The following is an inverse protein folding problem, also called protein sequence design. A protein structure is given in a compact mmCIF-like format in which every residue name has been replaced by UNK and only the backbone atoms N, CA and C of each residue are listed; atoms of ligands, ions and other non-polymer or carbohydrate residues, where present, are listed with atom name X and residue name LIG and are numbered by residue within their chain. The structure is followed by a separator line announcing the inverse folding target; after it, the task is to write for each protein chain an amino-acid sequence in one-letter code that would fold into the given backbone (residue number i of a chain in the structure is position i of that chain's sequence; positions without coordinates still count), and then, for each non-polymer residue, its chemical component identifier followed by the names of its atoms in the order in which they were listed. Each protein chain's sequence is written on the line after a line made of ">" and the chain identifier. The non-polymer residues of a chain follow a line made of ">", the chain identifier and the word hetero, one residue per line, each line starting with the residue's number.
data_IF_097929409505
#
_entry.id   IF_097929409505
#
_cell.length_a   1.000
_cell.length_b   1.000
_cell.length_c   1.000
_cell.angle_alpha   90.00
_cell.angle_beta   90.00
_cell.angle_gamma   90.00
#
_symmetry.space_group_name_H-M   'P 1'
#
loop_
_entity.id
_entity.type
_entity.pdbx_description
1 polymer ?
#
# COMPACT_ATOMS: atom_id res chain seq x y z
N UNK A 1 -32.46 -1.96 3.49
CA UNK A 1 -31.60 -3.14 2.85
C UNK A 1 -30.73 -2.41 2.24
N UNK A 2 -29.26 -2.53 2.69
CA UNK A 2 -28.03 -1.56 1.85
C UNK A 2 -27.62 -2.73 0.78
N UNK A 3 -27.54 -2.03 -0.15
CA UNK A 3 -27.08 -2.82 -1.44
C UNK A 3 -25.62 -3.02 -1.39
N UNK A 4 -25.27 -4.22 -0.73
CA UNK A 4 -23.69 -4.53 -0.68
C UNK A 4 -23.21 -5.12 -2.11
N UNK A 5 -22.80 -3.93 -3.01
CA UNK A 5 -21.85 -3.16 -4.02
C UNK A 5 -20.66 -4.45 -3.52
N UNK A 6 -21.02 -5.26 -4.16
CA UNK A 6 -19.38 -6.42 -3.78
C UNK A 6 -18.04 -5.81 -3.76
N UNK A 7 -17.71 -5.96 -2.50
CA UNK A 7 -16.76 -5.07 -1.68
C UNK A 7 -15.46 -5.88 -2.62
N UNK A 8 -14.57 -4.53 -3.32
CA UNK A 8 -13.48 -5.09 -4.11
C UNK A 8 -12.45 -5.89 -3.08
N UNK A 9 -12.80 -7.00 -2.69
CA UNK A 9 -12.09 -7.71 -1.55
C UNK A 9 -11.80 -9.48 -2.06
N UNK A 10 -10.62 -9.68 -2.46
CA UNK A 10 -10.26 -11.19 -2.52
C UNK A 10 -10.73 -12.00 -0.67
N UNK A 11 -11.38 -12.93 -0.88
CA UNK A 11 -11.39 -13.41 0.44
C UNK A 11 -10.45 -14.50 0.19
N UNK A 12 -9.84 -14.68 -0.88
CA UNK A 12 -8.75 -15.98 -0.89
C UNK A 12 -7.13 -15.21 0.20
N UNK A 13 -7.29 -13.93 -0.99
CA UNK A 13 -5.98 -12.63 -0.30
C UNK A 13 -6.04 -12.46 1.23
N UNK A 14 -7.66 -12.17 1.82
CA UNK A 14 -7.83 -11.94 3.02
C UNK A 14 -7.48 -12.98 4.23
N UNK A 15 -7.81 -14.10 3.31
CA UNK A 15 -7.51 -15.36 4.37
C UNK A 15 -5.83 -15.29 4.17
N UNK A 16 -5.02 -15.49 3.27
CA UNK A 16 -4.19 -15.58 3.14
C UNK A 16 -2.71 -14.56 4.06
N UNK A 17 -3.19 -13.42 3.92
CA UNK A 17 -2.59 -12.72 5.35
C UNK A 17 -2.77 -12.31 6.34
N UNK A 18 -4.27 -12.99 6.63
CA UNK A 18 -4.43 -13.15 8.52
C UNK A 18 -3.66 -14.87 8.99
N UNK A 19 -2.85 -15.32 8.13
CA UNK A 19 -2.51 -16.62 8.44
C UNK A 19 -1.07 -15.80 8.60
N UNK A 20 -0.37 -15.35 7.81
CA UNK A 20 1.07 -14.19 8.05
C UNK A 20 1.11 -13.29 8.77
N UNK A 21 -0.02 -13.22 9.25
CA UNK A 21 -0.46 -11.52 10.05
C UNK A 21 0.61 -11.62 11.02
N UNK A 22 0.73 -12.19 11.74
CA UNK A 22 1.65 -12.82 13.43
C UNK A 22 3.95 -12.51 12.67
N UNK A 23 3.69 -12.67 11.41
CA UNK A 23 4.88 -12.48 11.27
C UNK A 23 5.42 -10.97 10.25
N UNK A 24 4.60 -9.76 10.32
CA UNK A 24 5.03 -8.62 10.33
C UNK A 24 6.36 -8.21 10.14
N UNK A 25 6.41 -8.47 11.65
CA UNK A 25 7.73 -7.56 12.32
C UNK A 25 8.69 -8.47 12.35
N UNK A 26 8.60 -9.92 11.85
CA UNK A 26 10.11 -10.53 12.16
C UNK A 26 11.01 -11.15 10.96
N UNK A 27 11.63 -10.08 11.36
CA UNK A 27 13.43 -9.40 10.41
C UNK A 27 13.60 -10.86 9.73
N UNK A 28 13.83 -12.23 10.33
CA UNK A 28 14.16 -13.08 9.70
C UNK A 28 12.70 -13.88 8.78
N UNK A 29 11.55 -13.59 9.13
CA UNK A 29 9.93 -14.06 8.81
C UNK A 29 10.01 -13.81 7.22
N UNK A 30 8.80 -14.32 6.72
CA UNK A 30 8.19 -14.14 5.09
C UNK A 30 8.66 -12.24 4.56
N UNK A 31 8.25 -11.50 5.80
CA UNK A 31 8.31 -9.97 5.29
C UNK A 31 9.48 -9.59 5.50
N UNK A 32 10.76 -10.16 5.67
CA UNK A 32 11.77 -9.63 5.54
C UNK A 32 12.30 -8.90 4.35
N UNK A 33 11.81 -9.17 3.74
CA UNK A 33 12.01 -8.18 1.96
C UNK A 33 11.26 -6.85 1.76
N UNK A 34 10.28 -6.76 2.51
CA UNK A 34 9.38 -5.50 2.81
C UNK A 34 10.53 -4.79 3.78
N UNK A 35 11.21 -4.81 5.06
CA UNK A 35 11.89 -3.96 5.59
C UNK A 35 13.08 -3.50 4.82
N UNK A 36 13.55 -4.09 4.04
CA UNK A 36 14.46 -3.84 3.39
C UNK A 36 13.93 -2.57 1.82
N UNK A 37 13.17 -3.40 1.23
CA UNK A 37 12.73 -2.23 0.71
C UNK A 37 11.97 -1.17 1.06
N UNK A 38 11.20 -1.27 2.63
CA UNK A 38 10.66 0.11 2.61
C UNK A 38 11.72 1.12 3.23
N UNK A 39 12.91 0.57 3.73
CA UNK A 39 14.05 1.89 4.07
C UNK A 39 15.14 2.42 2.43
N UNK A 40 14.48 2.17 1.55
CA UNK A 40 14.90 2.31 0.27
C UNK A 40 13.78 3.32 -0.65
N UNK A 41 12.70 2.41 -0.12
CA UNK A 41 11.17 3.13 -0.62
C UNK A 41 11.07 4.36 0.28
N UNK A 42 11.31 4.65 1.08
CA UNK A 42 11.27 6.16 2.27
C UNK A 42 12.31 7.16 1.68
N UNK A 43 13.42 6.49 1.12
CA UNK A 43 14.21 7.74 1.06
C UNK A 43 13.51 8.06 -0.56
N UNK A 44 13.57 7.15 -1.33
CA UNK A 44 13.22 7.76 -2.86
C UNK A 44 11.54 8.75 -2.59
N UNK A 45 10.83 8.45 -1.49
CA UNK A 45 9.65 9.13 -1.54
C UNK A 45 10.24 10.76 -0.96
N UNK A 46 11.04 10.49 -0.16
CA UNK A 46 11.33 12.13 0.45
C UNK A 46 12.26 12.77 -0.90
N UNK A 47 13.21 12.14 -1.50
CA UNK A 47 13.68 13.10 -2.78
C UNK A 47 12.57 13.53 -3.93
N UNK A 48 11.75 12.46 -3.95
CA UNK A 48 10.66 13.19 -4.82
C UNK A 48 9.89 14.04 -4.50
N UNK A 49 9.38 14.12 -2.83
CA UNK A 49 9.12 15.15 -2.32
C UNK A 49 9.63 16.89 -2.17
N UNK A 50 11.11 16.26 -2.22
CA UNK A 50 11.75 17.67 -2.18
C UNK A 50 11.59 18.05 -3.80
N UNK A 51 12.21 17.56 -4.62
CA UNK A 51 12.10 17.62 -6.08
C UNK A 51 10.53 18.31 -6.27
N UNK A 52 9.64 18.33 -5.81
CA UNK A 52 8.35 18.67 -6.15
C UNK A 52 7.96 19.97 -5.40
N UNK A 53 9.17 20.66 -4.73
CA UNK A 53 9.42 21.99 -4.06
C UNK A 53 8.32 21.64 -2.39
N UNK A 54 8.16 20.42 -2.05
CA UNK A 54 8.22 20.12 -0.06
C UNK A 54 9.23 20.86 0.48
N UNK A 55 8.83 21.42 1.46
CA UNK A 55 10.17 21.89 2.91
C UNK A 55 11.38 20.59 3.00
N UNK A 56 11.96 21.50 4.10
CA UNK A 56 13.13 20.40 4.41
C UNK A 56 12.52 19.24 4.68
N UNK A 57 11.69 19.49 5.55
CA UNK A 57 11.11 17.80 5.64
C UNK A 57 9.57 17.77 5.50
N UNK A 58 9.91 17.63 4.49
CA UNK A 58 8.60 17.01 2.93
C UNK A 58 7.02 16.57 3.71
N UNK A 59 7.31 15.67 4.43
CA UNK A 59 6.06 14.86 5.26
C UNK A 59 5.33 15.76 6.26
N UNK A 60 6.17 16.29 7.06
CA UNK A 60 5.99 17.12 8.47
C UNK A 60 4.54 17.66 8.34
N UNK A 61 3.52 17.54 9.25
CA UNK A 61 2.28 18.27 9.07
C UNK A 61 0.95 17.44 7.61
N UNK A 62 1.94 16.88 6.99
CA UNK A 62 0.73 16.48 6.23
C UNK A 62 0.18 15.05 6.46
N UNK A 63 -1.13 14.86 6.10
CA UNK A 63 -2.55 13.93 6.05
C UNK A 63 -2.03 13.13 4.92
N UNK A 64 -1.72 11.92 5.47
CA UNK A 64 -1.30 10.62 4.60
C UNK A 64 -1.87 9.71 4.70
N UNK A 65 -2.46 9.04 3.88
CA UNK A 65 -3.26 7.85 3.78
C UNK A 65 -2.14 6.95 3.07
N UNK A 66 -2.07 5.57 4.20
CA UNK A 66 -1.81 3.94 3.54
C UNK A 66 -2.80 3.37 3.12
N UNK A 67 -2.57 2.75 2.23
CA UNK A 67 -3.93 1.75 1.84
C UNK A 67 -2.93 0.40 1.87
N UNK A 68 -3.78 -0.57 2.57
CA UNK A 68 -3.45 -1.84 2.49
C UNK A 68 -2.22 -1.87 3.14
N UNK A 69 -2.03 -1.11 4.34
CA UNK A 69 -0.93 -0.77 5.43
C UNK A 69 -0.60 -2.39 5.63
N UNK A 70 -1.29 -3.40 5.79
CA UNK A 70 -0.22 -4.37 6.65
C UNK A 70 -0.26 -4.61 7.89
N UNK A 71 1.00 -4.66 8.29
CA UNK A 71 1.52 -4.72 9.62
C UNK A 71 2.04 -3.12 10.15
N UNK A 72 2.41 -2.24 9.22
CA UNK A 72 2.26 -0.70 9.18
C UNK A 72 3.33 -0.62 8.96
N UNK A 73 4.36 -1.44 8.50
CA UNK A 73 5.88 -1.13 7.87
C UNK A 73 6.13 0.23 7.48
N UNK A 74 5.38 0.58 6.23
CA UNK A 74 5.00 1.81 5.95
C UNK A 74 4.42 2.89 6.66
N UNK A 75 3.61 2.73 7.43
CA UNK A 75 2.75 3.54 8.20
C UNK A 75 3.65 4.57 9.01
N UNK A 76 4.52 3.20 10.41
CA UNK A 76 5.61 3.82 11.01
C UNK A 76 6.67 4.33 10.66
N UNK A 77 6.93 4.07 9.71
CA UNK A 77 8.26 4.63 8.57
C UNK A 77 7.80 6.31 8.49
N UNK A 78 6.61 6.67 7.97
CA UNK A 78 6.07 8.09 7.65
C UNK A 78 5.35 8.81 8.70
N UNK A 79 5.01 8.40 10.08
CA UNK A 79 4.97 9.03 10.61
C UNK A 79 6.12 9.53 11.45
N UNK A 80 7.33 8.36 11.76
CA UNK A 80 8.50 8.90 12.12
C UNK A 80 8.95 10.38 11.13
N UNK A 81 9.23 10.14 9.90
CA UNK A 81 8.85 11.62 9.08
C UNK A 81 8.16 12.65 9.96
N UNK A 82 7.23 12.54 10.88
CA UNK A 82 6.35 13.83 10.70
C UNK A 82 5.14 13.82 9.97
N UNK A 83 4.20 12.73 9.62
CA UNK A 83 3.44 12.78 8.77
C UNK A 83 2.35 12.60 9.53
N UNK A 84 0.87 13.07 9.48
CA UNK A 84 -0.16 12.84 10.20
C UNK A 84 -0.39 11.95 9.22
N UNK A 85 -0.60 10.16 10.07
CA UNK A 85 -0.99 8.92 9.00
C UNK A 85 -2.27 8.70 9.22
N UNK A 86 -3.15 8.52 7.97
CA UNK A 86 -4.30 7.44 8.21
C UNK A 86 -3.97 6.13 7.32
N UNK A 87 -3.95 4.74 8.20
CA UNK A 87 -3.63 3.67 7.61
C UNK A 87 -5.17 2.59 7.67
N UNK A 88 -5.16 2.25 6.45
CA UNK A 88 -6.12 1.08 5.90
C UNK A 88 -5.93 0.26 4.97
N UNK A 89 -6.25 -1.26 6.16
CA UNK A 89 -6.55 -2.75 6.03
C UNK A 89 -7.52 -3.53 5.97
N UNK A 90 -7.98 -4.26 4.93
CA UNK A 90 -8.98 -5.57 4.84
C UNK A 90 -8.75 -6.29 5.79
N UNK A 91 -7.71 -6.60 6.50
CA UNK A 91 -7.35 -8.03 7.26
C UNK A 91 -7.30 -7.43 9.27
N UNK A 92 -8.30 -7.80 9.71
CA UNK A 92 -8.57 -7.32 11.22
C UNK A 92 -7.42 -7.93 11.69
N UNK A 93 -6.89 -9.02 11.38
CA UNK A 93 -5.42 -8.92 12.50
C UNK A 93 -3.75 -8.20 12.15
N UNK A 94 -4.07 -7.79 10.41
CA UNK A 94 -2.72 -7.14 10.55
C UNK A 94 -3.31 -5.63 10.93
N UNK A 95 -4.64 -4.87 11.31
CA UNK A 95 -4.67 -4.02 11.86
C UNK A 95 -4.81 -3.92 13.53
N UNK A 96 -4.66 -5.12 14.31
CA UNK A 96 -4.47 -5.42 15.55
C UNK A 96 -2.86 -5.41 15.49
N UNK A 97 -2.18 -6.05 15.15
CA UNK A 97 -0.61 -6.13 14.96
C UNK A 97 -0.29 -4.71 14.72
N UNK A 98 -0.32 -3.93 13.42
CA UNK A 98 0.02 -2.71 13.74
C UNK A 98 -0.33 -1.52 14.21
N UNK A 99 -1.53 -1.88 15.44
CA UNK A 99 -1.53 -0.92 16.63
C UNK A 99 -0.81 -1.23 17.61
N UNK A 100 -0.57 -2.51 17.51
CA UNK A 100 0.12 -3.04 19.06
C UNK A 100 1.67 -2.53 18.76
N UNK A 101 1.96 -2.54 17.76
CA UNK A 101 3.26 -2.40 17.33
C UNK A 101 3.49 -0.97 17.01
N UNK A 102 2.83 0.30 16.72
CA UNK A 102 2.74 1.30 16.63
C UNK A 102 3.16 1.81 18.27
N UNK A 103 2.04 1.52 18.57
CA UNK A 103 1.87 1.43 20.64
C UNK A 103 3.00 1.65 21.21
N UNK A 104 4.08 -0.05 21.10
CA UNK A 104 5.33 -0.07 21.55
C UNK A 104 6.56 1.09 21.17
N UNK A 105 6.25 1.79 20.25
CA UNK A 105 7.12 2.45 19.86
C UNK A 105 6.69 4.16 19.80
N UNK A 106 5.56 4.54 20.84
CA UNK A 106 5.04 5.38 20.62
C UNK A 106 4.53 6.27 19.85
N UNK A 107 4.24 5.54 18.64
CA UNK A 107 3.78 6.75 17.80
C UNK A 107 1.82 6.36 17.45
N UNK A 108 1.69 8.18 16.78
CA UNK A 108 0.20 7.84 16.77
C UNK A 108 -0.32 7.59 15.32
N UNK A 109 -0.79 6.39 14.85
CA UNK A 109 -1.20 6.40 13.62
C UNK A 109 -2.52 6.06 13.92
N UNK A 110 -3.59 6.69 12.87
CA UNK A 110 -4.74 6.20 12.53
C UNK A 110 -5.24 4.88 11.78
N UNK A 111 -4.85 3.77 12.41
CA UNK A 111 -5.34 2.17 12.08
C UNK A 111 -6.63 2.41 12.05
N UNK A 112 -7.46 1.90 10.69
CA UNK A 112 -8.62 1.51 10.62
C UNK A 112 -9.18 0.19 9.55
N UNK A 113 -9.70 -0.49 10.25
CA UNK A 113 -10.27 -1.81 9.54
C UNK A 113 -11.31 -1.45 8.20
N UNK A 114 -11.01 -0.76 7.57
CA UNK A 114 -12.27 -0.21 6.26
C UNK A 114 -11.43 -0.63 4.77
N UNK A 115 -12.02 -0.80 3.62
CA UNK A 115 -11.63 -0.87 2.42
C UNK A 115 -11.71 0.31 1.66
N UNK A 116 -10.69 0.74 0.61
CA UNK A 116 -10.84 2.25 0.10
C UNK A 116 -11.79 2.80 -0.26
N UNK A 117 -12.74 2.00 -0.40
CA UNK A 117 -14.21 2.06 -1.05
C UNK A 117 -15.10 3.10 0.06
N UNK A 118 -14.77 2.00 1.47
CA UNK A 118 -15.34 2.83 2.21
C UNK A 118 -14.53 3.82 3.04
N UNK A 119 -13.53 4.11 2.80
CA UNK A 119 -12.63 5.78 2.84
C UNK A 119 -13.39 6.64 2.20
N UNK A 120 -13.78 6.53 0.91
CA UNK A 120 -14.36 7.37 0.00
C UNK A 120 -15.53 7.96 0.53
N UNK A 121 -16.42 7.29 1.00
CA UNK A 121 -17.67 7.39 1.68
C UNK A 121 -17.17 8.22 3.03
N UNK A 122 -16.14 8.70 3.91
CA UNK A 122 -15.75 9.44 4.86
C UNK A 122 -15.82 10.94 4.06
N UNK A 123 -15.86 11.23 2.57
CA UNK A 123 -15.71 12.58 2.47
C UNK A 123 -14.43 12.77 2.91
N UNK A 124 -13.05 11.79 3.65
CA UNK A 124 -11.83 12.43 4.00
C UNK A 124 -10.71 12.68 2.25
N UNK A 125 -9.75 13.46 2.03
CA UNK A 125 -8.93 14.15 1.61
C UNK A 125 -7.50 14.29 2.00
N UNK A 126 -7.02 13.73 1.54
CA UNK A 126 -5.07 13.50 2.22
C UNK A 126 -4.05 14.34 1.14
N UNK A 127 -2.84 14.64 1.65
CA UNK A 127 -1.94 15.63 0.73
C UNK A 127 -1.56 14.16 -0.13
N UNK A 128 -1.06 13.40 0.48
CA UNK A 128 -0.38 12.04 -0.38
C UNK A 128 -1.25 11.13 0.33
N UNK A 129 -1.34 9.81 -0.90
CA UNK A 129 -1.87 8.78 -0.81
C UNK A 129 -1.02 7.50 -1.38
N UNK A 130 -0.63 6.66 -0.68
CA UNK A 130 -0.16 5.21 -0.83
C UNK A 130 -0.55 4.12 -1.03
N UNK A 131 -0.11 3.76 -2.04
CA UNK A 131 -0.97 2.04 -2.68
C UNK A 131 0.39 1.50 -2.85
N UNK A 132 0.82 0.70 -1.96
CA UNK A 132 2.03 0.18 -2.20
C UNK A 132 2.21 -1.49 -2.04
N UNK A 133 2.02 -2.23 -3.35
CA UNK A 133 1.85 -3.33 -3.20
C UNK A 133 0.56 -4.23 -2.97
N UNK A 134 -0.58 -3.43 -3.71
CA UNK A 134 -1.87 -3.54 -3.15
C UNK A 134 -2.62 -3.77 -4.23
N UNK A 135 -2.62 -3.08 -5.34
CA UNK A 135 -3.02 -3.34 -6.95
C UNK A 135 -3.73 -4.08 -7.84
N UNK A 136 -2.00 -5.23 -7.45
CA UNK A 136 -1.96 -6.81 -7.72
C UNK A 136 -3.20 -7.68 -6.74
N UNK A 137 -3.92 -7.28 -5.89
CA UNK A 137 -4.46 -8.01 -4.77
C UNK A 137 -5.98 -7.64 -4.96
N UNK A 138 -6.16 -6.78 -5.76
CA UNK A 138 -7.57 -6.53 -5.67
C UNK A 138 -8.37 -6.93 -7.25
N UNK A 139 -9.66 -7.43 -6.71
CA UNK A 139 -10.02 -8.00 -8.07
C UNK A 139 -10.45 -7.25 -9.02
N UNK A 140 -10.75 -5.97 -9.17
CA UNK A 140 -11.23 -4.59 -10.04
C UNK A 140 -9.85 -3.74 -9.82
N UNK A 141 -9.14 -3.57 -11.12
CA UNK A 141 -8.31 -2.77 -10.33
C UNK A 141 -8.63 -1.22 -10.95
N UNK A 142 -9.34 -1.34 -11.60
CA UNK A 142 -10.10 -0.10 -12.47
C UNK A 142 -11.15 0.99 -10.98
N UNK A 143 -11.90 0.18 -10.08
CA UNK A 143 -12.69 0.64 -9.27
C UNK A 143 -11.42 1.19 -8.21
N UNK A 144 -10.54 0.10 -7.98
CA UNK A 144 -9.85 0.06 -6.62
C UNK A 144 -8.73 1.75 -6.98
N UNK A 145 -8.42 1.82 -8.35
CA UNK A 145 -7.13 3.15 -8.87
C UNK A 145 -8.18 4.59 -8.55
N UNK A 146 -9.53 4.50 -9.18
CA UNK A 146 -10.52 5.85 -9.10
C UNK A 146 -10.77 5.77 -7.77
N UNK A 147 -11.02 4.90 -6.37
CA UNK A 147 -11.32 5.12 -5.38
C UNK A 147 -9.93 5.68 -4.57
N UNK A 148 -8.79 5.17 -4.88
CA UNK A 148 -7.60 6.25 -4.57
C UNK A 148 -7.42 7.00 -4.91
N UNK A 149 -7.59 7.54 -6.16
CA UNK A 149 -7.40 8.76 -6.77
C UNK A 149 -8.82 9.82 -5.96
N UNK A 150 -9.64 9.21 -5.99
CA UNK A 150 -10.80 9.92 -5.29
C UNK A 150 -10.14 10.70 -3.75
N UNK A 151 -9.61 9.93 -3.14
CA UNK A 151 -9.13 10.35 -1.60
C UNK A 151 -7.56 11.90 -1.77
N UNK A 152 -7.17 11.50 -2.94
CA UNK A 152 -6.03 12.64 -3.01
C UNK A 152 -7.04 14.26 -3.29
N UNK A 153 -6.08 15.16 -2.34
CA UNK A 153 -6.97 16.63 -2.81
C UNK A 153 -6.12 17.06 -4.17
N UNK A 154 -6.74 18.40 -4.46
CA UNK A 154 -6.32 19.09 -5.45
C UNK A 154 -4.16 18.93 -4.90
N UNK A 155 -4.62 19.12 -5.79
CA UNK A 155 -2.57 19.10 -5.95
C UNK A 155 -1.62 18.23 -5.24
N UNK A 156 -2.61 17.18 -4.42
CA UNK A 156 -1.83 16.28 -3.80
C UNK A 156 -1.13 14.96 -4.75
N UNK A 157 -0.61 14.36 -3.89
CA UNK A 157 0.41 12.93 -4.99
C UNK A 157 -0.16 12.11 -4.36
N UNK A 158 -0.06 10.77 -5.57
CA UNK A 158 -0.41 9.62 -5.44
C UNK A 158 0.75 8.40 -5.60
N UNK A 159 0.68 8.00 -4.44
CA UNK A 159 2.09 7.08 -5.21
C UNK A 159 1.72 5.83 -4.78
N UNK A 160 2.06 5.27 -6.28
CA UNK A 160 1.72 3.09 -6.72
C UNK A 160 3.04 2.94 -6.82
N UNK A 161 3.19 1.39 -6.25
CA UNK A 161 4.13 0.50 -6.37
C UNK A 161 3.48 -0.63 -6.46
N UNK A 162 4.00 -1.40 -7.69
CA UNK A 162 3.65 -3.09 -8.11
C UNK A 162 4.38 -3.59 -8.83
N UNK A 163 4.62 -4.84 -9.08
CA UNK A 163 5.02 -5.61 -9.38
C UNK A 163 5.22 -6.07 -11.20
N UNK A 164 5.51 -4.86 -11.98
CA UNK A 164 5.21 -5.04 -13.48
C UNK A 164 5.25 -6.16 -13.82
N UNK A 165 4.16 -6.60 -14.50
CA UNK A 165 3.58 -7.57 -15.52
C UNK A 165 4.29 -8.00 -16.81
N UNK A 166 5.65 -8.30 -16.62
CA UNK A 166 6.64 -8.70 -18.06
C UNK A 166 7.29 -10.07 -17.47
N UNK A 167 7.85 -10.43 -18.67
CA UNK A 167 8.68 -12.22 -18.54
C UNK A 167 10.09 -11.88 -17.43
N UNK A 168 10.76 -10.94 -17.11
CA UNK A 168 11.77 -10.97 -16.05
C UNK A 168 11.16 -11.00 -15.00
N UNK A 169 9.62 -9.77 -14.64
CA UNK A 169 9.28 -10.33 -12.84
C UNK A 169 8.83 -11.68 -12.73
N UNK A 170 8.05 -11.87 -13.77
CA UNK A 170 7.85 -13.76 -13.65
C UNK A 170 9.21 -14.66 -13.11
N UNK A 171 9.75 -14.01 -13.91
CA UNK A 171 11.58 -15.46 -13.37
C UNK A 171 11.93 -14.73 -12.26
N UNK A 172 12.10 -13.91 -11.66
CA UNK A 172 12.75 -13.12 -10.81
C UNK A 172 11.66 -13.66 -9.55
N UNK A 173 10.53 -12.68 -9.49
CA UNK A 173 9.38 -12.55 -8.48
C UNK A 173 8.95 -13.32 -8.40
N UNK A 174 8.38 -14.48 -9.31
CA UNK A 174 7.86 -15.84 -9.07
C UNK A 174 8.50 -17.16 -8.91
N UNK A 175 9.37 -17.39 -9.96
CA UNK A 175 10.29 -18.75 -9.96
C UNK A 175 11.42 -18.44 -9.56
N UNK A 176 12.28 -17.68 -9.34
CA UNK A 176 13.40 -16.84 -8.56
C UNK A 176 12.69 -17.33 -6.61
N UNK A 177 11.68 -16.04 -6.74
CA UNK A 177 11.62 -15.70 -5.24
C UNK A 177 11.21 -16.65 -4.31
N UNK A 178 10.20 -17.06 -4.96
CA UNK A 178 9.01 -18.22 -4.62
C UNK A 178 9.30 -19.77 -4.59
N UNK A 179 10.47 -20.21 -6.15
CA UNK A 179 10.54 -21.82 -6.22
C UNK A 179 11.84 -21.94 -5.73
N UNK A 180 12.88 -20.96 -6.29
CA UNK A 180 14.48 -21.45 -6.80
C UNK A 180 14.76 -20.58 -5.02
N UNK A 181 14.33 -20.10 -4.55
CA UNK A 181 15.51 -19.08 -3.46
C UNK A 181 14.55 -19.27 -2.17
N UNK A 182 13.01 -19.71 -2.16
CA UNK A 182 11.78 -19.87 -1.75
C UNK A 182 12.35 -18.27 -0.14
N UNK A 183 12.49 -17.64 -0.94
CA UNK A 183 12.19 -16.52 -0.26
C UNK A 183 11.37 -15.56 0.29
N UNK A 184 10.13 -16.11 -0.42
CA UNK A 184 8.24 -15.95 -0.82
C UNK A 184 7.73 -17.12 -0.70
N UNK A 185 6.73 -17.52 0.30
CA UNK A 185 6.03 -18.37 -0.16
C UNK A 185 5.21 -18.49 -1.31
N UNK A 186 5.11 -19.78 -1.53
CA UNK A 186 4.85 -20.59 -2.99
C UNK A 186 3.05 -19.58 -3.00
N UNK A 187 3.05 -18.94 -4.15
CA UNK A 187 1.59 -18.47 -4.38
C UNK A 187 1.44 -16.99 -3.77
N UNK A 188 2.70 -16.49 -3.41
CA UNK A 188 2.98 -14.92 -3.35
C UNK A 188 2.00 -13.52 -4.28
N UNK A 189 2.92 -14.43 -5.33
CA UNK A 189 2.20 -13.83 -7.01
C UNK A 189 1.84 -14.62 -7.92
N UNK A 190 0.35 -14.13 -8.47
CA UNK A 190 0.04 -14.66 -9.61
C UNK A 190 0.22 -13.83 -10.89
N UNK A 191 0.94 -14.04 -11.71
CA UNK A 191 1.21 -13.19 -13.01
C UNK A 191 0.12 -12.61 -13.80
N UNK A 192 -0.77 -13.29 -13.79
CA UNK A 192 -2.29 -12.58 -14.52
C UNK A 192 -2.80 -11.45 -13.15
N UNK A 193 -2.24 -11.19 -12.13
CA UNK A 193 -2.64 -10.50 -11.58
C UNK A 193 -1.38 -8.96 -11.37
N UNK A 194 -0.39 -9.45 -11.68
CA UNK A 194 -0.10 -8.30 -11.87
C UNK A 194 -0.56 -7.48 -13.00
N UNK A 195 0.09 -5.81 -13.09
CA UNK A 195 0.17 -4.49 -13.20
C UNK A 195 0.89 -4.47 -14.39
N UNK A 196 0.13 -3.90 -15.82
CA UNK A 196 1.37 -2.67 -16.42
C UNK A 196 1.12 -1.51 -16.13
N UNK A 197 2.54 -0.96 -15.95
CA UNK A 197 2.59 0.39 -16.00
C UNK A 197 1.48 1.14 -17.09
N UNK A 198 1.27 0.62 -18.12
CA UNK A 198 0.61 1.35 -19.10
C UNK A 198 -0.63 1.89 -18.54
N UNK A 199 -1.16 0.45 -18.08
CA UNK A 199 -2.85 0.07 -17.95
C UNK A 199 -2.86 1.34 -16.69
N UNK A 200 -1.96 1.30 -15.29
CA UNK A 200 -2.43 2.17 -14.37
C UNK A 200 -2.02 3.75 -15.05
N UNK A 201 -1.05 4.05 -15.48
CA UNK A 201 -0.85 5.54 -16.46
C UNK A 201 -2.31 5.79 -17.30
N UNK A 202 -3.03 4.85 -18.17
CA UNK A 202 -4.28 4.95 -18.49
C UNK A 202 -5.48 5.68 -17.55
N UNK A 203 -5.30 5.00 -16.39
CA UNK A 203 -6.49 4.94 -15.53
C UNK A 203 -6.24 6.32 -14.10
N UNK A 204 -4.47 6.77 -14.63
CA UNK A 204 -4.53 8.00 -14.00
C UNK A 204 -4.91 8.82 -14.94
N UNK A 205 -4.31 9.05 -16.03
CA UNK A 205 -4.81 10.24 -16.73
C UNK A 205 -6.00 10.66 -16.52
N UNK A 206 -7.19 9.51 -17.18
CA UNK A 206 -8.98 9.50 -16.49
C UNK A 206 -8.93 10.18 -16.08
N UNK A 207 -8.29 10.28 -14.53
CA UNK A 207 -8.77 11.05 -13.51
C UNK A 207 -7.92 12.25 -13.28
N UNK A 208 -7.62 13.05 -14.51
CA UNK A 208 -6.20 14.12 -14.50
C UNK A 208 -5.29 13.95 -13.75
N UNK A 209 -4.58 12.86 -13.61
CA UNK A 209 -3.31 13.00 -12.89
C UNK A 209 -2.09 13.14 -13.49
N UNK A 210 -1.14 13.59 -13.40
CA UNK A 210 -0.12 14.20 -14.37
C UNK A 210 1.38 13.02 -13.66
N UNK A 211 2.03 12.70 -14.33
CA UNK A 211 3.25 11.33 -13.91
C UNK A 211 3.90 12.69 -13.51
N UNK A 212 4.80 12.72 -12.10
CA UNK A 212 6.11 13.72 -12.31
C UNK A 212 7.23 12.23 -11.71
#
# INVERSE_FOLDING_TARGET
>A
MANLQSVNIDPKEVAYYEKLAGTWWDLEGPFWPLHKLNALRIEWILEQLKAQNYKQQPLAELKVLDIGCGGGILSESLAKQGATVTAIDVVEKNIRIAKSHAKQNELKIDYQLISVEQMVETKQQFDIVFNMEVVEHVPNVNSFVRACNALVKPNGSHFIASINRNWLAYLIAIFGAEYVTRLLPIGTHHYSKLVKPAELFSLLDADDFVLT
#
